data_IF_528727607767
#
_entry.id   IF_528727607767
#
_cell.length_a   1.000
_cell.length_b   1.000
_cell.length_c   1.000
_cell.angle_alpha   90.00
_cell.angle_beta   90.00
_cell.angle_gamma   90.00
#
_symmetry.space_group_name_H-M   'P 1'
#
loop_
_entity.id
_entity.type
_entity.pdbx_description
1 polymer ?
#
# COMPACT_ATOMS: atom_id res chain seq x y z
N UNK A 1 12.33 19.04 -3.31
CA UNK A 1 11.37 18.86 -4.08
C UNK A 1 10.64 17.51 -4.17
N UNK A 2 9.16 17.67 -4.43
CA UNK A 2 9.07 16.05 -4.51
C UNK A 2 8.42 16.01 -6.08
N UNK A 3 8.83 15.22 -7.02
CA UNK A 3 8.93 14.70 -8.45
C UNK A 3 7.91 14.15 -8.60
N UNK A 4 6.59 14.97 -9.09
CA UNK A 4 5.43 14.18 -9.91
C UNK A 4 5.97 13.63 -11.31
N UNK A 5 6.96 12.16 -10.88
CA UNK A 5 6.51 11.20 -11.92
C UNK A 5 4.83 10.82 -12.11
N UNK A 6 4.53 11.44 -13.50
CA UNK A 6 3.38 10.53 -14.32
C UNK A 6 3.36 9.16 -13.55
N UNK A 7 2.23 9.03 -12.97
CA UNK A 7 2.12 7.48 -12.54
C UNK A 7 1.62 6.25 -13.27
N UNK A 8 1.41 6.90 -14.53
CA UNK A 8 0.72 6.11 -15.66
C UNK A 8 -0.35 5.72 -15.50
N UNK A 9 -0.49 4.71 -16.13
CA UNK A 9 -1.95 3.82 -15.91
C UNK A 9 -1.70 2.53 -15.08
N UNK A 10 -1.83 3.12 -13.81
CA UNK A 10 -1.00 1.84 -12.98
C UNK A 10 -1.77 2.40 -11.47
N UNK A 11 -1.79 1.98 -10.48
CA UNK A 11 -1.60 2.25 -9.19
C UNK A 11 -0.25 2.16 -8.66
N UNK A 12 -0.38 3.28 -7.68
CA UNK A 12 1.03 3.49 -6.74
C UNK A 12 0.84 3.54 -5.33
N UNK A 13 1.51 2.94 -4.41
CA UNK A 13 1.39 2.49 -3.33
C UNK A 13 2.59 2.99 -2.49
N UNK A 14 2.36 4.02 -1.37
CA UNK A 14 3.81 4.69 -0.91
C UNK A 14 3.54 4.66 0.61
N UNK A 15 4.09 3.71 1.89
CA UNK A 15 4.56 4.10 2.53
C UNK A 15 5.05 5.38 3.03
N UNK A 16 4.27 6.24 3.64
CA UNK A 16 4.21 7.56 3.80
C UNK A 16 4.76 8.05 5.15
N UNK A 17 4.16 7.13 6.35
CA UNK A 17 4.76 7.76 7.79
C UNK A 17 4.15 6.01 8.75
N UNK A 18 5.03 5.72 8.97
CA UNK A 18 4.82 4.65 10.38
C UNK A 18 4.84 5.37 12.01
N UNK A 19 4.09 5.06 12.81
CA UNK A 19 4.21 5.71 13.86
C UNK A 19 4.06 4.65 15.21
N UNK A 20 3.99 4.56 16.17
CA UNK A 20 4.01 4.20 17.57
C UNK A 20 2.15 4.25 17.81
N UNK A 21 1.42 3.13 18.16
CA UNK A 21 0.21 3.47 18.61
C UNK A 21 0.06 2.57 20.21
N UNK A 22 -1.27 2.54 20.59
CA UNK A 22 -1.29 1.83 21.79
C UNK A 22 -1.33 0.20 21.68
N UNK A 23 -0.69 -0.30 21.54
CA UNK A 23 -0.11 -2.04 21.47
C UNK A 23 -0.08 -2.30 20.16
N UNK A 24 0.18 -1.49 19.49
CA UNK A 24 -0.35 -1.17 17.84
C UNK A 24 0.95 -0.63 17.20
N UNK A 25 1.10 -0.95 15.45
CA UNK A 25 2.03 0.03 14.88
C UNK A 25 1.08 0.38 13.83
N UNK A 26 0.93 1.92 13.87
CA UNK A 26 0.16 2.67 12.85
C UNK A 26 1.21 2.66 11.57
N UNK A 27 0.50 2.16 10.35
CA UNK A 27 1.24 2.60 8.86
C UNK A 27 0.23 3.13 8.10
N UNK A 28 0.63 4.51 7.65
CA UNK A 28 0.06 5.30 6.96
C UNK A 28 0.84 5.32 5.78
N UNK A 29 -0.36 5.42 4.86
CA UNK A 29 -0.42 4.60 2.97
C UNK A 29 -1.12 5.97 2.53
N UNK A 30 0.12 6.36 1.57
CA UNK A 30 -0.62 7.22 0.01
C UNK A 30 -0.88 6.34 -1.03
N UNK A 31 -2.13 6.15 -1.49
CA UNK A 31 -2.33 5.24 -2.59
C UNK A 31 -2.67 6.52 -3.85
N UNK A 32 -2.55 6.59 -5.06
CA UNK A 32 -2.76 6.97 -6.19
C UNK A 32 -3.21 6.23 -7.07
N UNK A 33 -4.57 6.47 -8.22
CA UNK A 33 -4.81 5.52 -9.43
C UNK A 33 -3.92 6.34 -10.17
N UNK A 34 -3.59 5.80 -10.88
CA UNK A 34 -2.92 6.78 -12.46
C UNK A 34 -3.63 6.35 -13.59
N UNK A 35 -4.96 5.10 -13.66
CA UNK A 35 -5.81 5.27 -14.27
C UNK A 35 -6.48 6.24 -14.70
N UNK A 36 -7.66 6.20 -15.60
CA UNK A 36 -8.85 7.61 -16.47
C UNK A 36 -9.89 7.11 -15.89
N UNK A 37 -10.24 5.84 -15.09
CA UNK A 37 -11.17 5.03 -14.61
C UNK A 37 -11.45 4.89 -13.20
N UNK A 38 -12.30 4.96 -12.47
CA UNK A 38 -12.08 4.73 -11.12
C UNK A 38 -11.78 3.13 -10.64
N UNK A 39 -11.05 2.70 -9.24
CA UNK A 39 -11.08 1.43 -9.26
C UNK A 39 -11.97 1.57 -7.70
N UNK A 40 -13.10 0.99 -7.51
CA UNK A 40 -14.20 1.06 -6.66
C UNK A 40 -13.90 0.39 -5.70
N UNK A 41 -12.70 -0.65 -5.27
CA UNK A 41 -12.10 -1.62 -4.17
C UNK A 41 -10.72 -2.16 -4.84
N UNK A 42 -9.96 -1.97 -3.92
CA UNK A 42 -8.29 -2.19 -3.83
C UNK A 42 -8.36 -2.93 -2.71
N UNK A 43 -7.94 -4.06 -2.34
CA UNK A 43 -7.24 -5.26 -1.56
C UNK A 43 -6.13 -5.48 -1.63
N UNK A 44 -4.93 -5.26 -0.97
CA UNK A 44 -3.59 -5.72 -0.79
C UNK A 44 -3.42 -6.62 -0.45
N UNK A 45 -3.13 -7.80 -0.85
CA UNK A 45 -2.35 -8.99 0.17
C UNK A 45 -0.61 -8.36 0.91
N UNK A 46 -0.52 -8.18 1.92
CA UNK A 46 0.50 -7.65 2.26
C UNK A 46 1.11 -8.04 3.56
N UNK A 47 2.46 -8.62 3.03
CA UNK A 47 3.26 -9.23 4.39
C UNK A 47 4.41 -8.12 5.02
N UNK A 48 4.33 -8.46 6.33
CA UNK A 48 5.31 -7.40 7.43
C UNK A 48 6.37 -8.52 7.88
N UNK A 49 7.68 -8.08 7.64
CA UNK A 49 8.41 -8.38 7.79
C UNK A 49 9.39 -7.27 8.96
N UNK A 50 9.52 -8.56 10.26
CA UNK A 50 10.38 -8.39 11.63
C UNK A 50 12.06 -7.56 11.05
N UNK A 51 12.63 -6.87 11.63
CA UNK A 51 13.97 -6.41 11.43
C UNK A 51 14.98 -7.60 11.13
N UNK A 52 14.36 -8.61 11.37
CA UNK A 52 15.55 -9.59 11.14
C UNK A 52 15.54 -10.80 9.51
N UNK A 53 14.11 -9.42 8.71
CA UNK A 53 14.00 -9.74 7.62
C UNK A 53 13.19 -11.47 7.52
N UNK A 54 12.79 -11.95 8.82
CA UNK A 54 11.55 -12.98 8.72
C UNK A 54 10.38 -12.37 8.96
N UNK A 55 9.01 -13.30 8.36
CA UNK A 55 7.67 -12.48 8.19
C UNK A 55 7.30 -12.92 10.03
N UNK A 56 6.47 -11.70 10.26
CA UNK A 56 5.58 -11.42 10.90
C UNK A 56 4.46 -11.61 10.90
N UNK A 57 3.77 -11.42 10.01
CA UNK A 57 2.84 -12.18 9.32
C UNK A 57 2.27 -12.04 7.83
N UNK A 58 1.03 -12.56 7.67
CA UNK A 58 0.39 -11.55 6.46
C UNK A 58 -0.82 -11.43 7.17
N UNK A 59 -1.30 -10.19 6.01
CA UNK A 59 -2.66 -9.76 6.37
C UNK A 59 -3.06 -8.46 4.77
N UNK A 60 -4.33 -7.88 4.95
CA UNK A 60 -5.19 -7.89 3.99
C UNK A 60 -5.07 -6.20 3.84
N UNK A 61 -4.81 -5.28 3.54
CA UNK A 61 -5.12 -4.43 3.22
C UNK A 61 -6.04 -3.23 2.18
N UNK A 62 -7.26 -3.10 2.83
CA UNK A 62 -8.14 -2.67 2.10
C UNK A 62 -7.76 -1.18 1.93
N UNK A 63 -7.87 -0.22 0.57
CA UNK A 63 -7.66 0.91 0.43
C UNK A 63 -8.63 1.13 0.32
N UNK A 64 -9.78 0.60 -0.07
CA UNK A 64 -11.16 1.16 -0.63
C UNK A 64 -11.01 1.51 -2.28
N UNK A 65 -12.37 2.43 -2.16
CA UNK A 65 -12.49 3.38 -3.68
C UNK A 65 -10.67 4.27 -4.12
N UNK A 66 -10.76 4.17 -5.15
CA UNK A 66 -9.19 5.25 -5.48
C UNK A 66 -10.03 5.55 -7.08
N UNK A 67 -10.57 7.02 -6.79
CA UNK A 67 -10.81 7.84 -8.09
C UNK A 67 -9.69 8.26 -8.48
N UNK A 68 -9.52 8.50 -10.09
CA UNK A 68 -8.71 8.78 -10.91
C UNK A 68 -7.70 9.78 -10.79
N UNK A 69 -6.84 9.97 -10.53
CA UNK A 69 -5.56 10.85 -10.39
C UNK A 69 -5.87 11.67 -8.68
N UNK A 70 -6.46 11.20 -8.09
CA UNK A 70 -6.49 11.70 -6.53
C UNK A 70 -6.43 10.54 -5.49
N UNK A 71 -5.19 11.32 -4.83
CA UNK A 71 -4.79 10.42 -3.64
C UNK A 71 -5.55 10.42 -2.70
N UNK A 72 -5.30 9.24 -2.14
CA UNK A 72 -6.32 8.69 -1.20
C UNK A 72 -5.34 8.65 -0.15
N UNK A 73 -5.14 8.94 1.12
CA UNK A 73 -4.43 8.62 2.77
C UNK A 73 -5.12 7.33 3.29
N UNK A 74 -4.56 6.08 3.47
CA UNK A 74 -5.15 5.11 4.24
C UNK A 74 -4.15 4.84 5.85
N UNK A 75 -5.04 4.42 6.83
CA UNK A 75 -4.18 4.05 7.89
C UNK A 75 -4.65 2.59 8.02
N UNK A 76 -3.58 1.72 8.24
CA UNK A 76 -4.02 0.44 8.97
C UNK A 76 -2.85 0.73 10.66
N UNK A 77 -3.66 -0.07 11.29
CA UNK A 77 -3.11 -0.31 13.00
C UNK A 77 -3.24 -2.01 12.61
N UNK A 78 -1.62 -2.20 13.32
CA UNK A 78 -1.43 -3.62 13.36
C UNK A 78 -1.13 -4.07 14.59
N UNK A 79 -1.99 -4.83 15.31
CA UNK A 79 -2.26 -4.93 16.60
C UNK A 79 -1.11 -5.89 17.17
N UNK A 80 -0.42 -5.47 18.50
CA UNK A 80 0.39 -6.39 18.95
C UNK A 80 2.14 -6.30 18.31
N UNK A 81 2.44 -5.21 16.92
CA UNK A 81 3.30 -4.81 16.24
C UNK A 81 4.21 -4.16 16.94
N UNK A 82 5.17 -3.97 17.14
CA UNK A 82 6.14 -2.69 17.24
C UNK A 82 6.84 -2.28 16.51
N UNK A 83 6.45 -0.81 16.33
CA UNK A 83 6.84 -0.75 14.93
C UNK A 83 8.58 -0.24 14.21
N UNK A 84 9.19 -0.29 15.80
CA UNK A 84 10.84 -0.82 15.34
C UNK A 84 11.42 -1.96 15.28
N UNK A 85 10.30 -2.77 14.88
CA UNK A 85 10.47 -4.53 14.87
C UNK A 85 10.06 -4.38 13.10
N UNK A 86 9.43 -3.19 12.62
CA UNK A 86 9.15 -3.35 11.07
C UNK A 86 10.27 -3.50 10.13
N UNK A 87 10.94 -4.10 9.61
CA UNK A 87 12.16 -3.88 8.53
C UNK A 87 11.78 -3.60 7.00
N UNK A 88 10.67 -4.55 7.06
CA UNK A 88 10.31 -4.50 5.55
C UNK A 88 8.48 -4.26 4.98
N UNK A 89 7.63 -3.85 4.11
CA UNK A 89 6.76 -4.15 3.71
C UNK A 89 6.65 -4.85 2.62
N UNK A 90 6.00 -6.28 1.73
CA UNK A 90 5.74 -6.56 0.62
C UNK A 90 4.34 -6.27 0.33
N UNK A 91 3.87 -6.19 -1.17
CA UNK A 91 2.65 -6.03 -1.38
C UNK A 91 2.60 -7.22 -2.54
N UNK A 92 2.09 -8.64 -2.30
CA UNK A 92 2.23 -9.30 -3.06
C UNK A 92 1.32 -9.56 -4.45
N UNK A 93 0.26 -8.74 -4.21
CA UNK A 93 -0.78 -8.05 -5.23
C UNK A 93 -1.74 -8.25 -4.92
N UNK A 94 -2.75 -7.80 -5.48
CA UNK A 94 -4.31 -7.55 -5.45
C UNK A 94 -4.79 -9.19 -5.01
N UNK A 95 -5.55 -9.05 -3.67
CA UNK A 95 -6.18 -9.75 -3.11
C UNK A 95 -7.53 -9.56 -3.72
N UNK A 96 -8.31 -8.35 -3.74
CA UNK A 96 -9.50 -7.91 -4.65
C UNK A 96 -8.99 -6.96 -5.15
N UNK A 97 -9.79 -6.84 -6.92
CA UNK A 97 -9.74 -5.32 -7.67
C UNK A 97 -10.56 -5.31 -7.84
N UNK A 98 -11.92 -4.45 -7.92
CA UNK A 98 -13.38 -3.83 -8.83
C UNK A 98 -12.80 -2.63 -9.28
N UNK A 99 -12.82 -2.64 -10.64
CA UNK A 99 -12.93 -1.69 -11.46
C UNK A 99 -13.52 -1.99 -13.11
N UNK A 100 -14.69 -1.91 -13.01
CA UNK A 100 -15.64 -2.43 -14.14
C UNK A 100 -15.04 -1.86 -15.81
N UNK A 101 -14.60 -0.87 -15.26
CA UNK A 101 -14.14 -0.02 -16.59
C UNK A 101 -12.66 0.02 -16.85
N UNK A 102 -11.70 -1.18 -16.73
CA UNK A 102 -10.52 -1.52 -16.77
C UNK A 102 -9.99 -2.93 -16.75
N UNK A 103 -8.98 -3.28 -17.21
CA UNK A 103 -8.57 -4.54 -17.04
C UNK A 103 -8.67 -5.08 -16.07
N UNK A 104 -9.23 -6.25 -15.96
CA UNK A 104 -8.78 -7.01 -14.24
C UNK A 104 -7.50 -6.99 -13.76
N UNK A 105 -6.48 -6.51 -14.47
CA UNK A 105 -5.35 -6.37 -13.65
C UNK A 105 -5.24 -4.92 -13.41
N UNK A 106 -5.99 -4.44 -13.43
CA UNK A 106 -5.46 -2.50 -13.29
C UNK A 106 -5.14 -2.46 -11.35
N UNK A 107 -5.50 -3.00 -10.82
CA UNK A 107 -4.43 -3.29 -9.28
C UNK A 107 -3.02 -3.35 -9.26
N UNK A 108 -2.94 -4.89 -10.27
CA UNK A 108 -1.77 -5.17 -9.95
C UNK A 108 -0.42 -5.05 -11.14
N UNK A 109 -0.87 -4.83 -12.61
CA UNK A 109 -0.15 -4.87 -13.43
C UNK A 109 0.45 -3.50 -13.51
N UNK A 110 1.87 -3.37 -13.42
CA UNK A 110 2.39 -2.12 -12.86
C UNK A 110 2.55 -1.33 -11.87
N UNK A 111 1.68 -2.19 -10.57
CA UNK A 111 2.26 -1.68 -9.56
C UNK A 111 3.40 -0.82 -8.99
N UNK A 112 3.11 0.27 -8.16
CA UNK A 112 4.29 1.07 -7.88
C UNK A 112 4.23 0.83 -6.75
N UNK A 113 5.31 0.59 -6.09
CA UNK A 113 5.38 0.81 -4.74
C UNK A 113 6.51 1.88 -4.46
N UNK A 114 6.76 2.02 -3.23
CA UNK A 114 7.43 3.48 -2.40
C UNK A 114 7.71 4.01 -1.05
N UNK A 115 8.63 4.03 -0.44
CA UNK A 115 8.81 4.45 1.42
C UNK A 115 9.30 5.51 1.31
N UNK A 116 8.72 6.68 2.40
CA UNK A 116 9.26 7.58 2.55
C UNK A 116 9.62 6.98 3.93
N UNK A 117 10.17 6.09 4.20
CA UNK A 117 10.02 5.92 5.94
C UNK A 117 11.48 5.35 5.51
N UNK A 118 12.19 5.00 6.33
CA UNK A 118 13.47 3.57 6.78
C UNK A 118 13.01 2.10 6.77
N UNK A 119 11.36 2.38 6.55
CA UNK A 119 10.83 0.76 6.47
C UNK A 119 10.55 0.74 4.88
N UNK A 120 11.45 -0.29 4.25
CA UNK A 120 11.41 -0.90 2.90
C UNK A 120 9.52 -1.47 2.44
N UNK A 121 9.50 -0.80 0.84
CA UNK A 121 8.56 -1.34 0.81
C UNK A 121 8.40 -2.18 -0.88
N UNK A 122 8.09 -3.35 -1.21
CA UNK A 122 8.26 -4.12 -2.16
C UNK A 122 7.09 -4.63 -2.84
N UNK A 123 7.33 -5.16 -4.05
CA UNK A 123 6.01 -5.37 -4.62
C UNK A 123 6.16 -5.70 -6.27
#
# INVERSE_FOLDING_TARGET
>A
MAQDTPIGKNVMVELNTVKPGDNACALTFLVINGHDKPIEKAVYETVLFNADGQVDRLTLFDFGQLPPGRPRVRQFSVPGLTCDNIGRVLINGAHACNAPELDDTACSTGLQVNSRTEVEVVG
#
